data_IF_832288608414
#
_entry.id   IF_832288608414
#
_cell.length_a   1.000
_cell.length_b   1.000
_cell.length_c   1.000
_cell.angle_alpha   90.00
_cell.angle_beta   90.00
_cell.angle_gamma   90.00
#
_symmetry.space_group_name_H-M   'P 1'
#
loop_
_entity.id
_entity.type
_entity.pdbx_description
1 polymer ?
#
# COMPACT_ATOMS: atom_id res chain seq x y z
N UNK A 1 11.19 7.01 23.07
CA UNK A 1 11.81 7.77 21.73
C UNK A 1 12.36 6.76 20.80
N UNK A 2 12.24 6.22 20.19
CA UNK A 2 13.72 6.08 18.70
C UNK A 2 13.91 6.46 17.49
N UNK A 3 15.09 6.13 16.57
CA UNK A 3 15.21 6.96 15.58
C UNK A 3 15.20 5.57 14.68
N UNK A 4 14.47 6.23 13.31
CA UNK A 4 14.40 5.13 12.31
C UNK A 4 15.13 6.20 11.42
N UNK A 5 15.98 5.25 10.23
CA UNK A 5 16.28 5.84 9.35
C UNK A 5 15.91 4.97 7.98
N UNK A 6 14.87 5.47 7.58
CA UNK A 6 14.21 4.89 6.04
C UNK A 6 14.81 5.75 5.06
N UNK A 7 15.04 4.64 3.94
CA UNK A 7 15.36 5.46 2.48
C UNK A 7 14.41 5.39 1.84
N UNK A 8 14.73 6.54 0.89
CA UNK A 8 14.01 7.33 -0.40
C UNK A 8 15.25 6.50 -1.27
N UNK A 9 15.30 6.10 -2.20
CA UNK A 9 15.95 5.19 -3.19
C UNK A 9 17.48 6.07 -1.99
N UNK A 10 18.40 6.74 -2.87
CA UNK A 10 19.73 7.50 -2.24
C UNK A 10 19.59 7.73 -0.73
N UNK A 11 18.53 8.48 -0.82
CA UNK A 11 18.44 9.93 0.91
C UNK A 11 17.95 8.77 1.72
N UNK A 12 18.74 8.90 2.70
CA UNK A 12 18.63 8.45 4.19
C UNK A 12 17.89 9.61 5.58
N UNK A 13 16.52 9.67 5.35
CA UNK A 13 15.98 10.25 6.23
C UNK A 13 16.20 9.95 7.80
N UNK A 14 16.56 10.84 8.72
CA UNK A 14 15.91 10.35 10.77
C UNK A 14 14.94 11.11 10.78
N UNK A 15 14.40 9.70 11.40
CA UNK A 15 12.55 9.83 11.66
C UNK A 15 12.67 9.59 13.12
N UNK A 16 12.01 10.81 13.69
CA UNK A 16 11.89 10.17 15.61
C UNK A 16 10.34 9.52 15.51
N UNK A 17 10.86 9.13 15.88
CA UNK A 17 9.66 7.33 17.00
C UNK A 17 9.07 7.57 17.96
N UNK A 18 8.31 8.15 18.20
CA UNK A 18 7.40 7.81 19.47
C UNK A 18 7.20 6.51 19.91
N UNK A 19 7.23 6.16 21.09
CA UNK A 19 6.90 4.82 21.52
C UNK A 19 6.12 4.88 23.06
N UNK A 20 5.28 4.66 23.29
CA UNK A 20 4.25 4.16 25.05
C UNK A 20 4.31 3.22 25.04
N UNK A 21 4.59 3.13 26.16
CA UNK A 21 4.18 1.49 27.20
C UNK A 21 2.66 1.51 27.73
N UNK A 22 1.75 0.88 27.50
CA UNK A 22 0.78 0.58 27.80
C UNK A 22 0.50 -0.23 29.24
N UNK A 23 -0.14 0.91 30.00
CA UNK A 23 0.01 0.09 31.66
C UNK A 23 -0.93 -1.02 31.52
N UNK A 24 -1.58 -0.95 31.24
CA UNK A 24 -2.89 -2.27 31.46
C UNK A 24 -2.14 -3.53 30.70
N UNK A 25 -1.81 -3.38 29.24
CA UNK A 25 -1.37 -4.84 29.27
C UNK A 25 0.46 -4.83 28.84
N UNK A 26 1.19 -4.08 29.55
CA UNK A 26 2.51 -3.80 29.69
C UNK A 26 2.91 -4.00 28.00
N UNK A 27 2.52 -3.13 27.04
CA UNK A 27 3.09 -3.88 25.63
C UNK A 27 3.39 -1.93 25.37
N UNK A 28 4.27 -2.09 23.77
CA UNK A 28 5.12 -1.11 23.85
C UNK A 28 4.10 -0.72 22.31
N UNK A 29 3.30 0.10 22.41
CA UNK A 29 2.84 0.75 20.66
C UNK A 29 3.89 1.95 20.29
N UNK A 30 3.87 1.90 19.34
CA UNK A 30 4.97 2.31 18.56
C UNK A 30 4.25 3.52 16.95
N UNK A 31 4.03 4.91 17.30
CA UNK A 31 3.54 5.50 16.37
C UNK A 31 4.67 5.97 15.16
N UNK A 32 4.12 4.99 14.70
CA UNK A 32 4.54 5.36 12.85
C UNK A 32 4.05 6.14 12.05
N UNK A 33 4.56 7.08 11.90
CA UNK A 33 4.29 8.37 10.70
C UNK A 33 3.57 7.06 9.14
N UNK A 34 2.55 7.63 8.93
CA UNK A 34 1.53 7.29 7.41
C UNK A 34 2.61 6.48 6.36
N UNK A 35 3.91 7.17 6.05
CA UNK A 35 4.89 7.08 5.44
C UNK A 35 5.69 6.14 5.51
N UNK A 36 5.66 5.68 6.75
CA UNK A 36 6.86 4.78 7.39
C UNK A 36 6.15 2.94 7.43
N UNK A 37 6.41 1.38 6.49
CA UNK A 37 6.32 0.89 7.00
C UNK A 37 6.69 0.11 8.20
N UNK A 38 5.93 -0.97 8.87
CA UNK A 38 6.75 -1.46 10.54
C UNK A 38 7.65 -2.51 9.46
N UNK A 39 8.67 -2.51 10.29
CA UNK A 39 10.05 -2.97 10.26
C UNK A 39 10.17 -3.02 8.65
N UNK A 40 10.66 -1.88 7.80
CA UNK A 40 10.80 -1.43 6.39
C UNK A 40 11.42 -0.63 6.60
N UNK A 41 13.07 -0.42 5.99
CA UNK A 41 14.13 0.29 5.85
C UNK A 41 13.50 1.39 4.69
N UNK A 42 12.77 1.16 3.58
CA UNK A 42 12.03 1.97 2.79
C UNK A 42 11.28 2.73 2.87
N UNK A 43 10.91 3.64 2.19
CA UNK A 43 9.38 4.69 2.51
C UNK A 43 8.40 3.71 1.88
N UNK A 44 6.87 3.97 2.23
CA UNK A 44 6.35 3.56 1.52
C UNK A 44 6.20 3.56 -0.18
N UNK A 45 6.45 4.71 -0.54
CA UNK A 45 5.92 5.56 -1.89
C UNK A 45 7.48 4.40 -2.81
N UNK A 46 8.60 4.13 -2.13
CA UNK A 46 9.34 3.45 -2.74
C UNK A 46 8.92 1.91 -2.92
N UNK A 47 8.24 1.36 -2.16
CA UNK A 47 7.81 -0.22 -1.81
C UNK A 47 6.54 0.26 -3.25
N UNK A 48 5.20 1.23 -3.07
CA UNK A 48 4.66 1.30 -3.93
C UNK A 48 5.26 1.44 -5.48
N UNK A 49 6.02 2.08 -5.32
CA UNK A 49 6.19 2.25 -6.93
C UNK A 49 6.67 0.89 -8.30
N UNK A 50 7.84 -0.03 -6.99
CA UNK A 50 8.01 -1.16 -7.38
C UNK A 50 6.77 -2.08 -7.60
N UNK A 51 5.75 -2.71 -6.54
CA UNK A 51 4.61 -3.12 -6.73
C UNK A 51 3.61 -2.68 -8.41
N UNK A 52 3.86 -1.45 -8.41
CA UNK A 52 2.77 -1.03 -9.15
C UNK A 52 3.49 -0.87 -10.43
N UNK A 53 5.05 -0.82 -10.85
CA UNK A 53 5.39 -1.02 -12.01
C UNK A 53 5.15 -2.05 -11.83
N UNK A 54 5.34 -3.65 -11.24
CA UNK A 54 5.92 -5.02 -11.40
C UNK A 54 3.61 -5.09 -11.80
N UNK A 55 3.21 -4.53 -11.35
CA UNK A 55 1.54 -5.10 -11.58
C UNK A 55 1.04 -4.92 -12.45
N UNK A 56 1.75 -3.10 -12.86
CA UNK A 56 0.61 -2.96 -14.32
C UNK A 56 1.39 -2.60 -15.80
N UNK A 57 2.81 -2.61 -15.31
CA UNK A 57 3.92 -2.31 -16.75
C UNK A 57 4.85 -3.46 -17.32
N UNK A 58 4.70 -4.47 -16.00
CA UNK A 58 5.21 -5.83 -16.32
C UNK A 58 6.58 -5.69 -16.40
N UNK A 59 7.27 -4.80 -15.80
CA UNK A 59 8.33 -4.26 -15.30
C UNK A 59 9.46 -5.55 -15.05
N UNK A 60 10.46 -5.78 -15.30
CA UNK A 60 11.65 -6.92 -14.89
C UNK A 60 12.42 -6.44 -14.01
N UNK A 61 12.95 -7.23 -13.62
CA UNK A 61 14.04 -7.19 -12.01
C UNK A 61 14.95 -6.35 -12.30
N UNK A 62 15.18 -6.53 -13.43
CA UNK A 62 16.54 -5.52 -14.10
C UNK A 62 16.37 -4.05 -14.10
N UNK A 63 14.87 -3.71 -14.76
CA UNK A 63 14.41 -2.80 -15.28
C UNK A 63 14.26 -1.56 -14.17
N UNK A 64 13.56 -2.43 -13.04
CA UNK A 64 13.42 -1.68 -11.86
C UNK A 64 14.33 -1.83 -10.35
N UNK A 65 15.69 -2.76 -11.18
CA UNK A 65 16.66 -2.18 -9.97
C UNK A 65 18.16 -0.81 -10.95
N UNK A 66 17.81 -1.13 -12.19
CA UNK A 66 18.56 -0.12 -13.20
C UNK A 66 18.34 1.15 -12.99
N UNK A 67 16.29 1.76 -13.25
CA UNK A 67 15.84 2.64 -12.98
C UNK A 67 16.07 3.61 -11.75
N UNK A 68 16.52 3.05 -10.50
CA UNK A 68 16.46 4.08 -9.51
C UNK A 68 18.03 4.01 -8.77
N UNK A 69 18.84 4.67 -8.96
CA UNK A 69 19.97 5.14 -7.92
C UNK A 69 19.78 5.10 -6.96
N UNK A 70 20.38 3.45 -6.30
CA UNK A 70 20.15 3.27 -4.68
C UNK A 70 19.03 3.08 -4.41
N UNK A 71 18.05 2.31 -5.19
CA UNK A 71 17.04 1.18 -5.69
C UNK A 71 17.25 -0.02 -4.51
N UNK A 72 16.30 -0.10 -4.03
CA UNK A 72 16.46 -1.81 -3.08
C UNK A 72 17.09 -2.54 -4.26
N UNK A 73 17.91 -3.54 -4.14
CA UNK A 73 18.14 -5.38 -4.54
C UNK A 73 17.10 -6.01 -4.38
N UNK A 74 17.43 -6.46 -5.77
CA UNK A 74 15.83 -7.28 -6.59
C UNK A 74 15.53 -8.20 -5.53
N UNK A 75 16.54 -9.15 -4.48
CA UNK A 75 16.04 -9.89 -3.49
C UNK A 75 14.42 -9.03 -2.46
N UNK A 76 15.18 -7.83 -1.98
CA UNK A 76 14.25 -6.82 -1.68
C UNK A 76 13.06 -6.50 -2.10
N UNK A 77 13.10 -6.13 -3.16
CA UNK A 77 11.40 -5.73 -4.46
C UNK A 77 10.81 -7.64 -4.45
N UNK A 78 11.62 -8.64 -4.71
CA UNK A 78 10.88 -9.86 -4.65
C UNK A 78 10.36 -10.40 -3.40
N UNK A 79 10.81 -9.83 -2.69
CA UNK A 79 9.91 -10.11 -0.85
C UNK A 79 8.99 -9.27 -1.23
N UNK A 80 9.24 -7.83 -1.56
CA UNK A 80 7.64 -7.42 -1.37
C UNK A 80 6.61 -7.72 -2.16
N UNK A 81 6.79 -8.20 -3.27
CA UNK A 81 5.95 -8.74 -4.35
C UNK A 81 5.88 -10.23 -3.82
N UNK A 82 6.37 -10.84 -3.84
CA UNK A 82 5.75 -12.07 -2.68
C UNK A 82 4.88 -12.05 -1.96
N UNK A 83 5.06 -10.69 -0.97
CA UNK A 83 4.42 -10.43 0.38
C UNK A 83 2.93 -10.20 0.03
N UNK A 84 3.27 -8.91 -0.88
CA UNK A 84 1.85 -8.37 -1.58
C UNK A 84 0.88 -9.49 -2.35
N UNK A 85 1.50 -10.13 -3.07
CA UNK A 85 0.35 -11.13 -4.02
C UNK A 85 0.05 -12.32 -2.83
N UNK A 86 1.01 -12.34 -1.81
CA UNK A 86 -0.10 -13.34 -0.59
C UNK A 86 -0.99 -12.47 0.07
N UNK A 87 -1.08 -11.39 0.29
CA UNK A 87 -2.17 -10.66 0.62
C UNK A 87 -3.56 -10.50 -0.20
N UNK A 88 -2.80 -10.32 -1.21
CA UNK A 88 -4.05 -9.84 -2.15
C UNK A 88 -5.32 -9.78 -2.63
N UNK A 89 -5.21 -11.44 -2.77
CA UNK A 89 -7.33 -11.71 -2.44
C UNK A 89 -7.58 -11.07 -1.20
N UNK A 90 -7.46 -11.18 0.34
CA UNK A 90 -7.55 -11.16 1.21
C UNK A 90 -8.28 -9.84 1.42
N UNK A 91 -7.56 -8.96 1.10
CA UNK A 91 -7.59 -7.08 1.03
C UNK A 91 -8.43 -7.11 -0.04
N UNK A 92 -8.67 -7.51 -1.27
CA UNK A 92 -9.21 -7.14 -2.44
C UNK A 92 -10.78 -7.68 -1.48
N UNK A 93 -11.14 -8.62 -1.17
CA UNK A 93 -12.15 -9.18 -0.80
C UNK A 93 -12.91 -8.49 0.51
N UNK A 94 -12.30 -7.69 1.42
CA UNK A 94 -12.20 -6.79 2.23
C UNK A 94 -12.74 -5.24 1.41
N UNK A 95 -12.35 -5.41 0.89
CA UNK A 95 -12.24 -3.71 -0.10
C UNK A 95 -14.07 -3.58 -0.72
N UNK A 96 -13.73 -4.80 -1.66
CA UNK A 96 -14.85 -5.45 -2.61
C UNK A 96 -16.19 -5.57 -1.52
N UNK A 97 -16.19 -5.80 -0.10
CA UNK A 97 -17.20 -5.92 0.70
C UNK A 97 -17.64 -4.83 1.67
N UNK A 98 -16.83 -3.88 1.84
CA UNK A 98 -16.67 -2.55 2.27
C UNK A 98 -17.17 -1.87 1.49
N UNK A 99 -16.82 -1.73 0.07
CA UNK A 99 -17.54 -0.87 -1.13
C UNK A 99 -19.38 -1.17 -1.10
N UNK A 100 -19.15 -2.72 -1.28
CA UNK A 100 -20.80 -3.22 -1.41
C UNK A 100 -21.89 -2.92 -0.62
N UNK A 101 -21.17 -2.17 0.69
CA UNK A 101 -22.09 -1.97 1.97
C UNK A 101 -22.06 -0.58 1.80
N UNK A 102 -20.80 0.25 1.19
CA UNK A 102 -21.41 1.83 1.38
C UNK A 102 -22.09 2.44 0.62
N UNK A 103 -21.97 1.38 -1.35
CA UNK A 103 -22.23 1.93 -2.47
C UNK A 103 -22.52 0.79 -3.45
N UNK A 104 -23.66 0.01 -3.15
CA UNK A 104 -24.34 -0.61 -4.02
C UNK A 104 -24.45 -0.88 -5.47
N UNK A 105 -24.29 0.56 -5.73
CA UNK A 105 -24.92 1.36 -7.28
C UNK A 105 -23.10 1.25 -8.41
N UNK A 106 -21.82 1.24 -7.37
CA UNK A 106 -20.46 1.36 -7.82
C UNK A 106 -20.70 0.20 -8.66
N UNK A 107 -20.04 1.11 -10.00
CA UNK A 107 -19.72 0.43 -11.35
C UNK A 107 -18.59 -1.03 -11.09
N UNK A 108 -17.93 -0.96 -9.89
CA UNK A 108 -16.91 -1.58 -9.65
C UNK A 108 -17.41 -2.85 -8.93
N UNK A 109 -18.25 -3.20 -8.67
CA UNK A 109 -19.31 -3.91 -8.13
C UNK A 109 -20.20 -4.82 -9.47
N UNK A 110 -19.81 -4.47 -10.95
CA UNK A 110 -20.48 -4.54 -11.43
C UNK A 110 -19.13 -5.92 -12.12
N UNK A 111 -19.41 -7.20 -12.08
CA UNK A 111 -18.03 -7.72 -13.19
C UNK A 111 -18.40 -7.88 -14.51
N UNK A 112 -19.26 -7.58 -14.87
CA UNK A 112 -19.56 -7.13 -16.89
C UNK A 112 -19.17 -6.31 -17.20
N UNK A 113 -18.30 -5.11 -16.34
CA UNK A 113 -17.93 -3.80 -16.54
C UNK A 113 -16.76 -3.88 -17.78
N UNK A 114 -17.24 -3.98 -19.17
CA UNK A 114 -16.13 -3.98 -20.26
C UNK A 114 -15.08 -2.99 -19.76
N UNK A 115 -13.90 -3.79 -19.57
CA UNK A 115 -12.63 -3.02 -20.30
C UNK A 115 -11.65 -3.61 -19.42
N UNK A 116 -11.56 -3.97 -18.26
CA UNK A 116 -10.26 -4.23 -17.22
C UNK A 116 -10.40 -6.39 -17.20
N UNK A 117 -9.50 -6.80 -18.24
CA UNK A 117 -9.14 -8.37 -18.01
C UNK A 117 -7.78 -8.62 -16.95
N UNK A 118 -8.53 -8.52 -15.44
CA UNK A 118 -7.92 -8.52 -14.65
C UNK A 118 -7.16 -9.68 -14.77
N UNK A 119 -5.53 -9.53 -15.28
CA UNK A 119 -5.14 -10.84 -15.29
C UNK A 119 -4.24 -11.19 -14.18
N UNK A 120 -4.66 -10.95 -12.58
CA UNK A 120 -4.07 -11.36 -11.57
C UNK A 120 -4.26 -10.63 -10.16
N UNK A 121 -4.31 -11.49 -9.22
CA UNK A 121 -4.49 -10.84 -7.89
C UNK A 121 -4.00 -9.35 -7.71
N UNK A 122 -3.12 -9.12 -8.12
CA UNK A 122 -2.25 -8.39 -7.43
C UNK A 122 -2.57 -6.91 -8.02
N UNK A 123 -3.33 -7.17 -9.67
CA UNK A 123 -3.57 -6.07 -10.55
C UNK A 123 -5.20 -5.68 -9.40
N UNK A 124 -5.83 -7.12 -9.38
CA UNK A 124 -7.56 -6.81 -9.71
C UNK A 124 -7.35 -5.77 -7.51
N UNK A 125 -6.09 -5.90 -7.01
CA UNK A 125 -6.21 -5.43 -5.81
C UNK A 125 -5.83 -3.89 -5.94
N UNK A 126 -4.71 -3.94 -7.07
CA UNK A 126 -4.66 -1.51 -7.23
C UNK A 126 -5.90 -1.32 -8.11
N UNK A 127 -6.50 -2.30 -8.70
CA UNK A 127 -7.82 -1.38 -9.07
C UNK A 127 -8.32 -0.74 -8.46
N UNK A 128 -9.19 -1.97 -7.22
CA UNK A 128 -9.87 -1.99 -6.08
C UNK A 128 -9.70 -0.56 -5.23
N UNK A 129 -8.06 -0.90 -5.12
CA UNK A 129 -7.53 0.38 -4.12
C UNK A 129 -7.78 1.81 -5.33
N UNK A 130 -7.83 2.03 -6.21
CA UNK A 130 -8.20 2.84 -6.87
C UNK A 130 -9.38 3.62 -7.07
N UNK A 131 -10.39 2.73 -7.11
CA UNK A 131 -11.86 2.73 -6.49
C UNK A 131 -12.15 3.09 -5.14
N UNK A 132 -11.39 2.43 -3.85
CA UNK A 132 -11.62 2.51 -2.96
C UNK A 132 -11.15 4.27 -2.57
N UNK A 133 -9.87 4.24 -2.79
CA UNK A 133 -9.40 6.20 -2.94
C UNK A 133 -10.30 7.23 -3.66
N UNK A 134 -11.07 6.87 -5.28
CA UNK A 134 -12.02 7.60 -5.92
C UNK A 134 -13.12 7.66 -4.55
N UNK A 135 -13.74 6.74 -3.80
CA UNK A 135 -14.81 6.67 -3.34
C UNK A 135 -14.13 7.50 -2.06
N UNK A 136 -13.64 7.46 -1.36
CA UNK A 136 -13.09 7.84 -0.22
C UNK A 136 -12.64 9.67 -0.26
N UNK A 137 -12.42 10.38 -1.78
CA UNK A 137 -12.28 11.27 -2.06
C UNK A 137 -13.57 12.41 -2.54
N UNK A 138 -14.67 11.49 -2.85
CA UNK A 138 -16.01 12.31 -2.98
C UNK A 138 -16.40 11.94 -1.34
N UNK A 139 -15.94 11.56 -0.66
CA UNK A 139 -16.75 12.28 0.91
C UNK A 139 -15.87 13.01 1.92
N UNK A 140 -14.68 13.10 1.58
CA UNK A 140 -13.49 13.89 2.39
C UNK A 140 -12.47 14.65 1.44
N UNK A 141 -12.84 15.76 1.50
CA UNK A 141 -12.25 16.89 0.88
C UNK A 141 -10.94 16.90 0.99
N UNK A 142 -10.28 17.00 2.23
CA UNK A 142 -8.72 16.42 2.66
C UNK A 142 -8.23 15.50 2.62
N UNK A 143 -8.66 14.38 1.16
CA UNK A 143 -8.21 13.57 0.61
C UNK A 143 -7.99 14.14 -0.64
N UNK A 144 -8.22 15.35 -1.08
CA UNK A 144 -8.51 15.73 -2.93
C UNK A 144 -6.61 15.71 -3.05
N UNK A 145 -5.47 15.74 -2.26
CA UNK A 145 -4.30 15.85 -2.87
C UNK A 145 -3.75 14.59 -3.19
N UNK A 146 -4.35 13.69 -3.11
CA UNK A 146 -4.19 12.26 -3.30
C UNK A 146 -4.45 12.18 -4.85
N UNK A 147 -3.17 11.50 -5.07
CA UNK A 147 -3.32 11.23 -6.59
C UNK A 147 -3.58 9.67 -6.75
N UNK A 148 -3.64 8.60 -8.25
CA UNK A 148 -3.84 7.87 -7.63
C UNK A 148 -2.67 7.08 -8.05
N UNK A 149 -1.73 7.69 -7.89
CA UNK A 149 0.08 6.87 -7.39
C UNK A 149 -0.17 6.85 -6.08
N UNK A 150 -0.99 7.40 -5.01
CA UNK A 150 -1.04 7.20 -3.64
C UNK A 150 -1.88 6.23 -3.08
N UNK A 151 -2.96 5.55 -4.23
CA UNK A 151 -3.80 4.38 -3.86
C UNK A 151 -3.53 3.52 -2.97
N UNK A 152 -2.07 2.96 -3.08
CA UNK A 152 -1.36 1.60 -2.63
C UNK A 152 -1.01 2.27 -0.93
N UNK A 153 -0.71 3.33 -1.01
CA UNK A 153 -0.40 3.89 0.25
C UNK A 153 -1.58 4.25 1.60
N UNK A 154 -3.13 4.70 0.58
CA UNK A 154 -4.16 5.26 1.15
C UNK A 154 -4.67 3.68 1.81
N UNK A 155 -4.74 2.96 0.80
CA UNK A 155 -5.34 1.28 1.34
C UNK A 155 -4.49 0.97 2.28
N UNK A 156 -3.05 1.07 2.32
CA UNK A 156 -2.24 0.46 3.49
C UNK A 156 -3.20 1.06 4.87
N UNK A 157 -3.44 2.16 4.53
CA UNK A 157 -3.65 3.01 6.39
C UNK A 157 -5.56 2.75 6.21
N UNK A 158 -5.80 2.74 5.38
CA UNK A 158 -7.38 2.27 5.72
C UNK A 158 -7.40 0.89 5.94
N UNK A 159 -7.02 0.14 5.53
CA UNK A 159 -6.74 -1.39 5.64
C UNK A 159 -5.82 -1.50 6.96
N UNK A 160 -4.73 -0.80 7.62
CA UNK A 160 -4.58 -0.77 8.75
C UNK A 160 -5.48 -0.84 10.23
N UNK A 161 -6.31 0.54 9.71
CA UNK A 161 -7.41 1.28 10.52
C UNK A 161 -8.70 -0.29 10.73
N UNK A 162 -8.92 -0.97 9.30
CA UNK A 162 -9.63 -1.84 9.81
C UNK A 162 -8.80 -3.86 9.96
N UNK A 163 -7.82 -3.40 10.88
CA UNK A 163 -7.20 -4.45 11.39
C UNK A 163 -6.40 -5.81 10.27
N UNK A 164 -6.33 -5.50 8.58
CA UNK A 164 -5.72 -6.19 8.28
C UNK A 164 -4.51 -6.36 8.36
N UNK A 165 -3.94 -5.68 8.73
CA UNK A 165 -2.15 -6.23 9.02
C UNK A 165 -1.46 -5.71 7.94
N UNK A 166 -0.60 -6.89 7.55
CA UNK A 166 0.51 -6.10 7.08
C UNK A 166 -0.12 -6.84 4.94
N UNK A 167 0.40 -5.94 4.09
CA UNK A 167 -0.17 -5.53 2.68
C UNK A 167 1.45 -5.80 2.43
N UNK A 168 2.71 -5.61 2.41
CA UNK A 168 3.97 -6.35 1.95
C UNK A 168 4.90 -6.14 3.35
#
# INVERSE_FOLDING_TARGET
>A
MYWRKPRDGERVYRVAIYRWLCQACQRTVSALPDFLLRFRWYLLDVVSEVVVARAEQGASWSELEAEAKGAPHVRTMQRWWVSFGSQALRWLSVIQAFLAQQDSGSPWLDPRGEGVRVTGSAQALLGAAGYLLAWAKSRWRELAGYSWKDRLCFVWLWGSGQGLGRLV
#
